data_IF_915235351958
#
_entry.id   IF_915235351958
#
_cell.length_a   1.000
_cell.length_b   1.000
_cell.length_c   1.000
_cell.angle_alpha   90.00
_cell.angle_beta   90.00
_cell.angle_gamma   90.00
#
_symmetry.space_group_name_H-M   'P 1'
#
loop_
_entity.id
_entity.type
_entity.pdbx_description
1 polymer ?
#
# COMPACT_ATOMS: atom_id res chain seq x y z
N UNK A 1 -2.41 -12.49 -19.44
CA UNK A 1 -3.29 -12.92 -17.54
C UNK A 1 -2.63 -11.89 -16.83
N UNK A 2 -3.78 -11.15 -15.73
CA UNK A 2 -3.10 -10.92 -14.68
C UNK A 2 -3.06 -11.32 -12.88
N UNK A 3 -2.55 -11.14 -12.44
CA UNK A 3 -2.44 -11.49 -10.93
C UNK A 3 -3.09 -10.44 -9.94
N UNK A 4 -3.89 -11.49 -9.44
CA UNK A 4 -4.03 -10.09 -8.06
C UNK A 4 -4.63 -10.91 -6.69
N UNK A 5 -4.60 -10.26 -5.69
CA UNK A 5 -4.44 -10.60 -4.06
C UNK A 5 -5.80 -9.97 -3.86
N UNK A 6 -6.15 -10.29 -2.50
CA UNK A 6 -6.98 -10.46 -1.66
C UNK A 6 -6.53 -10.64 0.13
N UNK A 7 -6.93 -9.78 0.64
CA UNK A 7 -7.01 -9.57 2.20
C UNK A 7 -8.51 -10.50 2.89
N UNK A 8 -7.93 -11.31 3.42
CA UNK A 8 -9.49 -12.03 3.52
C UNK A 8 -9.06 -13.15 4.67
N UNK A 9 -10.11 -13.06 5.74
CA UNK A 9 -10.35 -14.27 6.96
C UNK A 9 -10.84 -15.64 6.18
N UNK A 10 -11.49 -15.26 5.47
CA UNK A 10 -12.39 -17.01 5.15
C UNK A 10 -11.86 -17.41 3.24
N UNK A 11 -11.40 -16.65 2.69
CA UNK A 11 -11.29 -16.81 0.91
C UNK A 11 -12.21 -16.77 0.52
N UNK A 12 -13.12 -16.36 0.92
CA UNK A 12 -14.60 -15.68 0.12
C UNK A 12 -14.95 -14.29 0.03
N UNK A 13 -14.22 -13.58 1.42
CA UNK A 13 -14.71 -11.66 1.51
C UNK A 13 -13.60 -11.15 1.50
N UNK A 14 -13.43 -9.81 1.30
CA UNK A 14 -12.22 -9.46 1.23
C UNK A 14 -13.02 -8.28 3.10
N UNK A 15 -12.42 -8.46 4.05
CA UNK A 15 -12.55 -7.74 5.46
C UNK A 15 -11.36 -7.22 6.01
N UNK A 16 -10.04 -7.88 5.98
CA UNK A 16 -8.83 -7.61 6.84
C UNK A 16 -8.11 -6.32 6.15
N UNK A 17 -7.62 -5.81 6.97
CA UNK A 17 -6.42 -4.71 7.25
C UNK A 17 -5.15 -5.17 6.69
N UNK A 18 -4.71 -4.74 5.49
CA UNK A 18 -3.54 -5.25 4.71
C UNK A 18 -2.21 -5.79 5.23
N UNK A 19 -2.10 -4.76 6.11
CA UNK A 19 -0.71 -4.44 7.27
C UNK A 19 -1.04 -5.87 8.60
N UNK A 20 -2.07 -6.11 8.90
CA UNK A 20 -2.53 -7.06 10.14
C UNK A 20 -3.42 -8.05 9.44
N UNK A 21 -3.03 -8.34 7.87
CA UNK A 21 -3.84 -9.68 7.37
C UNK A 21 -3.19 -10.74 7.79
N UNK A 22 -3.65 -11.72 8.19
CA UNK A 22 -2.99 -12.85 9.18
C UNK A 22 -3.30 -14.12 7.46
N UNK A 23 -3.89 -13.56 6.24
CA UNK A 23 -4.11 -14.75 5.32
C UNK A 23 -4.04 -13.27 4.04
N UNK A 24 -3.49 -13.65 2.73
CA UNK A 24 -3.49 -13.32 1.66
C UNK A 24 -3.87 -13.95 0.45
N UNK A 25 -4.78 -14.08 -0.19
CA UNK A 25 -5.52 -14.80 -1.34
C UNK A 25 -5.12 -14.78 -3.20
N UNK A 26 -4.48 -15.32 -3.51
CA UNK A 26 -3.83 -15.00 -4.93
C UNK A 26 -4.52 -15.56 -6.03
N UNK A 27 -5.06 -14.82 -6.92
CA UNK A 27 -6.05 -15.27 -8.11
C UNK A 27 -5.03 -15.03 -9.66
N UNK A 28 -4.99 -15.97 -10.68
CA UNK A 28 -4.38 -15.55 -11.46
C UNK A 28 -5.67 -15.11 -12.75
N UNK A 29 -6.08 -14.47 -13.46
CA UNK A 29 -6.89 -13.82 -14.14
C UNK A 29 -6.73 -13.53 -15.49
N UNK A 30 -7.79 -14.22 -16.50
CA UNK A 30 -7.38 -14.54 -17.66
C UNK A 30 -9.12 -13.69 -18.74
N UNK A 31 -9.18 -14.10 -19.70
CA UNK A 31 -10.37 -13.93 -19.84
C UNK A 31 -11.60 -14.73 -19.65
N UNK A 32 -12.56 -14.43 -19.28
CA UNK A 32 -13.36 -15.00 -18.86
C UNK A 32 -13.09 -16.36 -17.35
N UNK A 33 -11.90 -16.25 -17.01
CA UNK A 33 -11.14 -17.01 -16.27
C UNK A 33 -10.36 -16.69 -14.85
N UNK A 34 -10.71 -16.64 -13.68
CA UNK A 34 -9.67 -16.70 -12.79
C UNK A 34 -9.70 -17.97 -11.32
N UNK A 35 -8.60 -18.15 -11.77
CA UNK A 35 -7.79 -19.52 -11.20
C UNK A 35 -7.10 -19.16 -10.10
N UNK A 36 -7.73 -19.93 -8.56
CA UNK A 36 -6.60 -19.59 -7.45
C UNK A 36 -5.21 -20.45 -7.75
N UNK A 37 -3.84 -19.22 -7.47
CA UNK A 37 -2.80 -19.35 -7.51
C UNK A 37 -2.27 -20.07 -6.02
N UNK A 38 -2.95 -19.62 -5.71
CA UNK A 38 -2.55 -20.20 -3.70
C UNK A 38 -3.28 -19.16 -2.34
N UNK A 39 -2.62 -19.48 -1.69
CA UNK A 39 -3.14 -18.73 -0.12
C UNK A 39 -1.65 -19.21 0.54
N UNK A 40 -1.50 -17.41 1.27
CA UNK A 40 -0.39 -17.27 2.18
C UNK A 40 -1.00 -16.79 3.67
N UNK A 41 -0.19 -17.60 4.40
CA UNK A 41 -0.41 -17.47 5.29
C UNK A 41 0.56 -16.14 6.37
N UNK A 42 0.02 -15.81 7.50
CA UNK A 42 1.08 -14.64 8.13
C UNK A 42 0.64 -14.67 9.52
N UNK A 43 1.53 -14.88 10.77
CA UNK A 43 1.77 -14.40 11.65
C UNK A 43 0.88 -13.29 12.01
N UNK A 44 -0.54 -12.96 13.06
CA UNK A 44 -1.04 -11.61 13.53
C UNK A 44 0.03 -11.33 14.02
N UNK A 45 0.54 -10.14 14.05
CA UNK A 45 1.03 -9.15 14.58
C UNK A 45 0.55 -7.71 14.95
N UNK A 46 0.16 -6.99 16.01
CA UNK A 46 -0.55 -6.42 16.71
C UNK A 46 0.57 -4.81 16.61
N UNK A 47 0.02 -3.75 16.08
CA UNK A 47 0.92 -2.47 15.71
C UNK A 47 1.17 -1.85 17.25
N UNK A 48 2.19 -1.99 17.84
CA UNK A 48 2.31 -1.19 18.75
C UNK A 48 3.00 0.17 18.49
N UNK A 49 1.62 0.98 18.08
CA UNK A 49 1.69 2.29 18.11
C UNK A 49 1.90 3.36 19.48
N UNK A 50 2.76 3.92 19.55
CA UNK A 50 2.53 4.55 21.32
C UNK A 50 2.50 6.26 20.41
N UNK A 51 1.55 7.14 20.89
CA UNK A 51 0.94 8.49 20.39
C UNK A 51 1.94 8.92 21.17
N UNK A 52 2.37 10.66 21.26
CA UNK A 52 3.27 11.08 22.42
C UNK A 52 3.10 12.65 22.25
N UNK A 53 1.54 12.82 23.38
CA UNK A 53 1.28 13.73 23.18
C UNK A 53 -0.31 14.01 24.16
N UNK A 54 -0.27 12.24 25.13
CA UNK A 54 -1.00 12.00 25.05
C UNK A 54 -0.93 11.54 27.03
N UNK A 55 -0.09 11.65 28.01
CA UNK A 55 0.08 11.37 29.11
C UNK A 55 0.66 12.65 29.21
N UNK A 56 -0.08 13.83 29.21
CA UNK A 56 0.58 15.13 29.68
C UNK A 56 -0.50 15.79 30.41
N UNK A 57 -0.41 16.12 31.38
CA UNK A 57 -1.82 16.75 32.27
C UNK A 57 -1.85 18.02 31.53
N UNK A 58 -3.43 18.64 31.72
CA UNK A 58 -3.93 19.34 31.00
C UNK A 58 -3.33 21.00 30.95
N UNK A 59 -2.16 21.58 31.70
CA UNK A 59 -2.18 22.68 31.76
C UNK A 59 -0.95 22.53 30.91
N UNK A 60 0.07 21.20 31.23
CA UNK A 60 1.59 21.54 30.94
C UNK A 60 1.53 20.87 29.12
N UNK A 61 0.31 20.28 28.75
CA UNK A 61 0.14 20.19 27.20
C UNK A 61 -0.39 21.35 26.56
N UNK A 62 -1.06 22.19 27.74
CA UNK A 62 -1.23 23.64 27.22
C UNK A 62 -0.68 24.82 26.41
N UNK A 63 0.99 24.55 27.79
CA UNK A 63 2.08 25.26 27.76
C UNK A 63 3.00 24.79 26.76
N UNK A 64 2.93 23.31 26.47
CA UNK A 64 4.48 23.07 24.81
C UNK A 64 3.69 23.13 23.77
N UNK A 65 2.00 23.15 23.65
CA UNK A 65 1.01 23.60 22.51
C UNK A 65 1.84 25.30 22.48
N UNK A 66 1.35 26.36 23.22
CA UNK A 66 1.69 27.74 23.85
C UNK A 66 3.37 27.86 22.80
N UNK A 67 4.27 27.48 23.44
CA UNK A 67 5.23 27.50 23.00
C UNK A 67 5.79 27.24 21.95
N UNK A 68 5.37 25.80 21.26
CA UNK A 68 5.92 25.45 19.96
C UNK A 68 5.31 26.65 19.36
N UNK A 69 4.00 27.24 19.27
CA UNK A 69 3.78 28.41 18.74
C UNK A 69 4.34 29.65 18.91
N UNK A 70 5.15 29.79 20.06
CA UNK A 70 6.15 30.73 19.88
C UNK A 70 7.38 30.75 18.90
N UNK A 71 7.83 29.30 19.12
CA UNK A 71 8.92 29.43 18.62
C UNK A 71 9.14 29.15 16.64
N UNK A 72 8.01 28.83 16.38
CA UNK A 72 7.68 29.20 14.62
C UNK A 72 6.32 30.04 14.57
N UNK A 73 6.67 31.41 14.36
CA UNK A 73 5.68 31.99 13.87
C UNK A 73 4.47 31.72 13.13
N UNK A 74 5.20 30.93 11.56
CA UNK A 74 3.96 30.98 10.50
C UNK A 74 3.38 29.52 11.25
N UNK A 75 3.72 28.78 12.28
CA UNK A 75 2.79 28.13 12.47
C UNK A 75 1.35 28.47 13.44
N UNK A 76 1.40 29.85 13.91
CA UNK A 76 0.64 30.01 14.89
C UNK A 76 -0.29 30.92 13.74
N UNK A 77 -0.27 31.70 12.72
CA UNK A 77 -1.04 31.61 12.12
C UNK A 77 -2.18 30.31 11.33
N UNK A 78 -1.90 29.04 11.00
CA UNK A 78 -2.21 27.81 10.56
C UNK A 78 -3.04 27.35 11.30
N UNK A 79 -2.27 27.19 12.55
CA UNK A 79 -3.34 26.71 13.56
C UNK A 79 -4.59 27.57 14.02
N UNK A 80 -4.57 28.51 14.01
CA UNK A 80 -5.75 29.49 14.42
C UNK A 80 -6.66 29.61 13.21
N UNK A 81 -6.21 29.34 11.94
CA UNK A 81 -6.89 29.26 10.85
C UNK A 81 -7.62 28.25 10.93
N UNK A 82 -7.33 26.57 11.14
CA UNK A 82 -8.11 25.67 11.10
C UNK A 82 -8.32 25.22 12.46
N UNK A 83 -8.04 25.51 13.64
CA UNK A 83 -8.92 25.07 14.72
C UNK A 83 -10.25 26.12 15.70
N UNK A 84 -10.30 27.12 14.67
CA UNK A 84 -10.98 28.15 15.71
C UNK A 84 -12.40 27.96 15.67
N UNK A 85 -13.13 26.94 15.45
CA UNK A 85 -15.03 26.69 15.31
C UNK A 85 -14.93 25.29 15.73
N UNK A 86 -14.45 24.51 16.58
CA UNK A 86 -15.10 22.95 16.95
C UNK A 86 -14.86 22.87 18.32
N UNK A 87 -15.28 23.46 18.90
CA UNK A 87 -14.95 23.27 20.98
C UNK A 87 -16.15 22.56 21.17
N UNK A 88 -16.51 20.95 20.85
CA UNK A 88 -17.27 20.01 20.51
C UNK A 88 -16.22 18.27 20.41
N UNK A 89 -15.37 18.68 19.44
CA UNK A 89 -14.68 17.35 19.14
C UNK A 89 -13.74 16.62 20.14
N UNK A 90 -13.02 17.41 20.81
CA UNK A 90 -12.18 16.56 22.32
C UNK A 90 -12.82 16.42 23.24
N UNK A 91 -14.28 16.55 23.38
CA UNK A 91 -15.12 16.44 24.61
C UNK A 91 -16.08 15.13 24.08
N UNK A 92 -15.94 14.38 22.95
CA UNK A 92 -16.47 13.34 22.48
C UNK A 92 -15.49 12.57 22.31
N UNK A 93 -13.83 12.63 22.49
CA UNK A 93 -12.65 11.62 22.37
C UNK A 93 -12.32 11.15 24.00
N UNK A 94 -12.51 11.86 24.84
CA UNK A 94 -12.31 11.94 26.68
C UNK A 94 -13.01 10.99 27.43
N UNK A 95 -14.11 9.99 26.28
CA UNK A 95 -14.61 9.22 26.79
C UNK A 95 -14.22 7.26 26.30
N UNK A 96 -13.01 7.49 25.55
CA UNK A 96 -12.56 6.38 24.95
C UNK A 96 -11.26 6.41 25.29
N UNK A 97 -10.95 6.54 27.05
CA UNK A 97 -9.78 6.85 27.99
C UNK A 97 -8.51 6.16 27.33
N UNK A 98 -7.79 6.62 27.03
CA UNK A 98 -6.35 6.55 26.46
C UNK A 98 -5.27 7.95 26.97
N UNK A 99 -4.74 8.04 27.46
CA UNK A 99 -3.55 8.93 27.90
C UNK A 99 -2.55 8.95 26.66
N UNK A 100 -2.01 9.60 25.57
CA UNK A 100 -0.34 9.50 24.53
C UNK A 100 0.97 9.45 25.41
N UNK A 101 1.55 8.55 25.89
CA UNK A 101 3.02 8.65 26.81
C UNK A 101 4.41 9.71 25.74
N UNK A 102 4.92 10.13 26.15
CA UNK A 102 5.74 11.21 25.51
C UNK A 102 7.40 10.90 26.10
N UNK A 103 8.40 11.24 25.30
CA UNK A 103 9.79 10.31 25.51
C UNK A 103 10.37 11.94 25.91
N UNK A 104 11.99 10.89 26.47
CA UNK A 104 13.12 11.07 26.51
C UNK A 104 14.67 11.51 25.89
N UNK A 105 15.52 11.90 26.12
CA UNK A 105 16.92 12.00 25.31
C UNK A 105 17.62 10.81 25.08
N UNK A 106 17.22 9.80 25.51
CA UNK A 106 17.66 8.55 24.72
C UNK A 106 16.97 7.94 23.24
N UNK A 107 15.91 9.17 22.72
CA UNK A 107 15.46 9.15 21.43
C UNK A 107 16.85 9.77 20.39
N UNK A 108 17.80 10.36 20.95
CA UNK A 108 18.51 11.04 20.62
C UNK A 108 19.64 10.08 19.55
N UNK A 109 19.66 9.10 19.66
CA UNK A 109 20.00 8.32 18.51
C UNK A 109 21.81 7.48 18.17
N UNK A 110 22.26 6.39 18.56
CA UNK A 110 22.58 5.90 17.87
C UNK A 110 22.93 4.46 18.17
N UNK A 111 23.65 3.43 17.29
CA UNK A 111 22.78 2.64 16.55
C UNK A 111 22.78 1.00 17.13
N UNK A 112 21.63 0.58 17.44
CA UNK A 112 21.68 -0.80 16.95
C UNK A 112 19.78 -1.20 16.17
N UNK A 113 19.62 -2.07 15.53
CA UNK A 113 17.95 -2.95 15.96
C UNK A 113 16.95 -1.93 14.92
N UNK A 114 17.47 -2.57 13.62
CA UNK A 114 16.11 -2.85 12.76
C UNK A 114 15.38 -3.69 12.30
N UNK A 115 14.65 -4.59 11.90
CA UNK A 115 13.34 -4.09 12.32
C UNK A 115 11.83 -4.88 13.02
N UNK A 116 10.78 -4.76 12.88
CA UNK A 116 9.87 -5.65 12.76
C UNK A 116 9.09 -5.22 11.12
N UNK A 117 9.61 -4.87 10.31
CA UNK A 117 9.50 -4.47 9.30
C UNK A 117 9.12 -5.83 8.39
N UNK A 118 9.42 -6.55 8.59
CA UNK A 118 10.06 -8.19 7.66
C UNK A 118 8.55 -8.82 7.64
N UNK A 119 7.79 -8.39 8.41
CA UNK A 119 5.82 -8.72 8.24
C UNK A 119 5.40 -8.04 6.46
N UNK A 120 5.65 -7.51 6.87
CA UNK A 120 5.44 -6.30 4.96
C UNK A 120 6.11 -6.96 3.82
N UNK A 121 7.33 -7.17 4.28
CA UNK A 121 8.58 -7.28 3.44
C UNK A 121 8.07 -8.94 2.83
N UNK A 122 7.43 -10.09 3.85
CA UNK A 122 7.39 -11.30 3.43
C UNK A 122 6.25 -11.59 3.16
N UNK A 123 5.15 -10.50 3.24
CA UNK A 123 3.84 -9.98 2.17
C UNK A 123 4.15 -9.35 0.74
N UNK A 124 4.93 -8.41 0.75
CA UNK A 124 5.53 -8.23 -0.50
C UNK A 124 6.25 -9.56 -1.50
N UNK A 125 7.06 -10.15 -0.76
CA UNK A 125 7.68 -10.70 -1.66
C UNK A 125 6.60 -12.10 -2.36
N UNK A 126 5.71 -12.47 -1.11
CA UNK A 126 4.67 -13.02 -1.48
C UNK A 126 3.67 -12.70 -2.73
N UNK A 127 3.27 -11.23 -2.77
CA UNK A 127 2.36 -10.65 -4.05
C UNK A 127 3.56 -10.40 -5.05
N UNK A 128 4.79 -10.62 -4.93
CA UNK A 128 5.93 -10.41 -6.57
C UNK A 128 4.75 -10.76 -7.74
N UNK A 129 4.93 -9.69 -8.48
CA UNK A 129 4.11 -10.04 -9.82
C UNK A 129 3.05 -10.01 -9.85
N UNK A 130 2.40 -9.54 -8.33
CA UNK A 130 0.98 -9.49 -8.25
C UNK A 130 0.65 -7.71 -9.28
N UNK A 131 -0.33 -7.78 -9.49
CA UNK A 131 -0.84 -6.17 -10.14
C UNK A 131 -1.81 -5.35 -9.70
N UNK A 132 -2.60 -5.89 -8.72
CA UNK A 132 -2.69 -5.56 -7.32
C UNK A 132 -3.24 -6.24 -5.91
N UNK A 133 -3.43 -5.50 -5.04
CA UNK A 133 -3.73 -5.88 -3.77
C UNK A 133 -5.20 -5.22 -3.29
N UNK A 134 -6.31 -6.29 -2.97
CA UNK A 134 -7.64 -5.91 -2.36
C UNK A 134 -7.92 -5.63 -0.76
N UNK A 135 -8.23 -5.26 -0.13
CA UNK A 135 -8.12 -5.13 1.20
C UNK A 135 -9.25 -4.01 1.68
N UNK A 136 -9.46 -4.22 3.10
CA UNK A 136 -10.69 -3.72 3.46
C UNK A 136 -10.12 -2.24 3.71
N UNK A 137 -8.56 -2.10 4.65
CA UNK A 137 -7.72 -0.61 4.26
C UNK A 137 -6.28 -1.63 4.27
N UNK A 138 -5.38 -0.16 4.16
CA UNK A 138 -4.14 -0.15 3.78
C UNK A 138 -3.28 1.16 4.57
N UNK A 139 -2.58 0.72 5.55
CA UNK A 139 -1.33 1.79 6.10
C UNK A 139 -0.59 2.34 5.24
N UNK A 140 -0.51 3.82 5.26
CA UNK A 140 -0.13 4.78 4.64
C UNK A 140 1.51 4.25 4.20
N UNK A 141 2.58 3.46 5.10
CA UNK A 141 3.54 3.27 4.72
C UNK A 141 3.80 1.70 4.14
N UNK A 142 2.46 0.75 4.04
CA UNK A 142 2.06 -0.16 2.93
C UNK A 142 1.69 0.41 1.70
N UNK A 143 0.92 1.27 1.86
CA UNK A 143 0.86 2.05 0.58
C UNK A 143 2.04 2.36 -0.45
N UNK A 144 2.80 2.93 0.58
CA UNK A 144 4.24 3.41 -0.37
C UNK A 144 4.84 2.04 -0.84
N UNK A 145 5.24 1.07 -0.21
CA UNK A 145 5.81 0.27 -0.27
C UNK A 145 4.97 -1.05 -1.85
N UNK A 146 3.99 -0.92 -1.41
CA UNK A 146 3.07 -1.78 -2.38
C UNK A 146 3.39 -0.77 -4.13
N UNK A 147 3.11 0.39 -4.40
CA UNK A 147 3.40 1.10 -4.93
C UNK A 147 4.85 1.38 -5.77
N UNK A 148 5.72 1.12 -4.61
CA UNK A 148 6.97 1.29 -5.40
C UNK A 148 7.42 -0.14 -5.87
N UNK A 149 6.92 -1.67 -5.46
CA UNK A 149 6.74 -2.57 -5.93
C UNK A 149 5.92 -3.29 -7.02
N UNK A 150 5.23 -1.48 -7.48
CA UNK A 150 4.19 -1.68 -8.95
C UNK A 150 3.22 -2.59 -8.90
N UNK A 151 2.80 -2.58 -7.30
CA UNK A 151 1.16 -3.58 -7.18
C UNK A 151 -0.03 -2.21 -6.69
N UNK A 152 -0.75 -2.05 -7.04
CA UNK A 152 -1.80 -1.44 -7.35
C UNK A 152 -2.77 -1.85 -5.95
N UNK A 153 -2.52 -0.70 -4.67
CA UNK A 153 -3.29 -0.83 -3.61
C UNK A 153 -5.31 -0.67 -3.92
N UNK A 154 -5.98 -1.57 -3.41
CA UNK A 154 -7.15 -1.09 -3.75
C UNK A 154 -7.73 -1.19 -2.39
N UNK A 155 -8.64 -0.27 -2.17
CA UNK A 155 -9.42 -0.53 -0.90
C UNK A 155 -11.11 -0.60 -1.06
N UNK A 156 -11.27 -1.24 -0.37
CA UNK A 156 -13.01 -1.64 -0.77
C UNK A 156 -13.77 -1.82 0.68
N UNK A 157 -15.36 -1.75 0.52
CA UNK A 157 -15.49 -1.75 1.70
C UNK A 157 -15.98 -3.21 2.37
N UNK A 158 -15.91 -3.75 3.52
CA UNK A 158 -15.16 -4.77 4.18
C UNK A 158 -16.62 -5.72 4.12
N UNK A 159 -16.93 -7.12 3.88
CA UNK A 159 -17.60 -7.52 3.18
C UNK A 159 -18.08 -7.95 1.33
N UNK A 160 -17.59 -7.56 0.67
CA UNK A 160 -17.56 -7.85 -0.55
C UNK A 160 -16.76 -8.90 -0.69
N UNK A 161 -17.60 -9.50 -1.69
CA UNK A 161 -17.19 -11.18 -1.90
C UNK A 161 -16.40 -10.56 -2.94
N UNK A 162 -15.35 -11.82 -3.00
CA UNK A 162 -14.32 -11.86 -4.02
C UNK A 162 -14.70 -12.47 -5.07
N UNK A 163 -15.23 -12.82 -5.43
CA UNK A 163 -16.04 -13.58 -6.78
C UNK A 163 -16.38 -11.96 -7.36
N UNK A 164 -17.00 -11.26 -6.84
CA UNK A 164 -17.80 -10.43 -7.42
C UNK A 164 -16.85 -9.30 -7.93
N UNK A 165 -15.78 -9.10 -7.28
CA UNK A 165 -14.59 -8.23 -7.60
C UNK A 165 -13.45 -9.03 -8.58
N UNK A 166 -13.39 -10.01 -8.78
CA UNK A 166 -12.91 -10.98 -9.60
C UNK A 166 -13.97 -10.59 -11.23
N UNK A 167 -15.26 -11.20 -10.83
CA UNK A 167 -15.93 -10.43 -11.74
C UNK A 167 -16.16 -9.05 -12.61
N UNK A 168 -15.71 -8.14 -11.43
CA UNK A 168 -15.53 -6.64 -12.22
C UNK A 168 -14.46 -6.41 -12.52
N UNK A 169 -13.27 -7.13 -11.96
CA UNK A 169 -11.66 -7.68 -12.78
C UNK A 169 -12.17 -8.16 -13.96
N UNK A 170 -13.04 -9.49 -15.03
CA UNK A 170 -12.85 -9.59 -15.89
C UNK A 170 -13.77 -8.94 -16.76
N UNK A 171 -14.64 -8.01 -15.86
CA UNK A 171 -15.55 -7.12 -17.11
C UNK A 171 -14.84 -6.01 -17.76
N UNK A 172 -13.92 -5.56 -17.20
CA UNK A 172 -12.99 -4.55 -17.19
C UNK A 172 -11.76 -5.25 -18.16
N UNK A 173 -11.60 -5.93 -18.01
CA UNK A 173 -10.67 -6.91 -19.00
C UNK A 173 -11.36 -6.96 -20.89
N UNK A 174 -12.65 -6.87 -20.38
CA UNK A 174 -13.18 -7.57 -21.42
C UNK A 174 -13.88 -6.06 -22.06
N UNK A 175 -13.86 -4.59 -21.81
CA UNK A 175 -14.32 -3.81 -21.73
C UNK A 175 -13.77 -2.39 -21.71
N UNK A 176 -12.71 -2.41 -20.81
CA UNK A 176 -11.39 -1.66 -20.62
C UNK A 176 -12.91 -0.71 -19.26
N UNK A 177 -11.69 0.60 -19.11
CA UNK A 177 -12.58 1.15 -18.16
C UNK A 177 -12.22 1.30 -16.78
N UNK A 178 -11.26 0.91 -16.50
CA UNK A 178 -10.35 0.52 -15.42
C UNK A 178 -8.86 1.01 -15.62
N UNK A 179 -8.38 1.54 -15.47
CA UNK A 179 -6.84 2.18 -15.20
C UNK A 179 -5.93 1.29 -15.33
N UNK A 180 -6.26 0.81 -14.14
CA UNK A 180 -4.91 -0.23 -13.46
C UNK A 180 -5.04 -1.77 -14.12
N UNK A 181 -6.31 -1.79 -14.49
CA UNK A 181 -6.54 -3.24 -15.46
C UNK A 181 -5.95 -2.91 -16.47
N UNK A 182 -6.17 -2.22 -17.09
CA UNK A 182 -5.76 -2.00 -18.68
C UNK A 182 -3.97 -1.80 -18.51
N UNK A 183 -3.61 -0.83 -17.66
CA UNK A 183 -2.18 -0.80 -17.23
C UNK A 183 -1.40 -2.50 -17.16
N UNK A 184 -2.22 -3.11 -16.06
CA UNK A 184 -1.86 -4.60 -15.74
C UNK A 184 -1.37 -5.48 -17.06
N UNK A 185 -2.63 -5.52 -17.82
CA UNK A 185 -2.96 -6.18 -19.22
C UNK A 185 -1.48 -5.55 -20.08
N UNK A 186 -1.02 -3.82 -20.38
CA UNK A 186 -0.32 -3.75 -21.06
C UNK A 186 1.46 -3.88 -20.58
N UNK A 187 1.64 -4.28 -18.94
CA UNK A 187 2.73 -4.83 -18.51
C UNK A 187 2.84 -6.31 -18.83
N UNK A 188 1.71 -6.83 -18.55
CA UNK A 188 1.79 -8.61 -19.02
C UNK A 188 2.04 -8.61 -20.66
N UNK A 189 1.35 -7.93 -21.63
CA UNK A 189 2.02 -8.21 -22.60
C UNK A 189 3.27 -7.90 -23.15
N UNK A 190 4.07 -6.59 -22.54
CA UNK A 190 5.33 -6.53 -22.46
C UNK A 190 6.15 -7.56 -22.34
N UNK A 191 5.85 -8.00 -20.89
CA UNK A 191 6.64 -8.77 -20.19
C UNK A 191 6.56 -10.44 -20.80
N UNK A 192 5.39 -10.40 -21.88
CA UNK A 192 5.42 -12.05 -22.94
C UNK A 192 5.97 -11.64 -23.93
N UNK A 193 6.01 -10.54 -24.54
CA UNK A 193 7.28 -10.26 -25.93
C UNK A 193 9.00 -10.81 -26.19
N UNK A 194 8.83 -11.54 -26.45
CA UNK A 194 10.62 -11.81 -26.52
C UNK A 194 11.52 -10.38 -26.81
N UNK A 195 12.24 -10.22 -25.70
CA UNK A 195 13.15 -9.02 -26.09
C UNK A 195 13.65 -9.10 -27.79
N UNK A 196 13.62 -8.16 -28.40
CA UNK A 196 14.11 -8.60 -30.00
C UNK A 196 15.48 -8.58 -29.42
N UNK A 197 15.40 -10.07 -30.43
CA UNK A 197 16.80 -10.44 -30.94
C UNK A 197 18.20 -9.65 -31.68
N UNK A 198 19.15 -9.08 -31.16
CA UNK A 198 20.01 -8.62 -31.29
C UNK A 198 20.28 -8.61 -32.82
N UNK A 199 19.00 -7.36 -33.98
CA UNK A 199 19.99 -7.75 -35.19
C UNK A 199 21.09 -7.39 -35.34
N UNK A 200 22.25 -8.42 -36.16
CA UNK A 200 23.22 -8.17 -36.51
C UNK A 200 23.19 -7.14 -37.52
N UNK A 201 24.06 -5.92 -37.39
CA UNK A 201 24.21 -5.11 -38.32
C UNK A 201 24.92 -5.65 -39.23
N UNK A 202 24.72 -5.69 -40.24
CA UNK A 202 24.41 -6.37 -41.83
C UNK A 202 25.48 -4.95 -42.10
N UNK A 203 26.94 -4.96 -42.10
CA UNK A 203 27.72 -4.05 -43.22
C UNK A 203 27.15 -4.49 -44.49
N UNK A 204 27.54 -3.17 -45.66
CA UNK A 204 27.89 -3.17 -46.22
C UNK A 204 28.65 -3.55 -47.17
N UNK A 205 29.51 -5.25 -47.32
CA UNK A 205 30.32 -5.70 -47.52
C UNK A 205 30.07 -5.84 -49.05
N UNK A 206 30.54 -5.27 -50.06
CA UNK A 206 30.36 -4.27 -51.60
C UNK A 206 30.23 -5.45 -52.21
N UNK A 207 29.59 -5.67 -53.07
CA UNK A 207 29.62 -6.56 -53.80
C UNK A 207 29.91 -6.13 -55.01
N UNK A 208 31.34 -6.56 -55.57
CA UNK A 208 32.03 -5.91 -56.36
C UNK A 208 31.38 -6.94 -57.91
N UNK A 209 30.38 -6.17 -58.35
CA UNK A 209 30.44 -6.73 -59.75
C UNK A 209 31.46 -6.88 -60.62
N UNK A 210 31.83 -7.76 -61.03
CA UNK A 210 33.36 -7.76 -61.87
C UNK A 210 33.22 -7.78 -63.39
N UNK A 211 33.20 -7.42 -64.23
CA UNK A 211 32.54 -6.67 -65.57
C UNK A 211 33.37 -7.84 -66.34
N UNK A 212 32.73 -8.90 -66.88
CA UNK A 212 33.70 -9.11 -68.34
C UNK A 212 31.71 -10.27 -69.03
#
# INVERSE_FOLDING_TARGET
>A
MIRVAFASTDNEHVDMHFGAAERLVVFDIARNRADLVGVGEFTKVEMKGENRLIDLPEEQRTRDITDLLRRVPFMRTLYWRVFRNRASVFTKLARLGKEPYAPSLEEAGLPSDRPPEDKVVAKLEFLKGCAAVYAASIGASSVKRLMAANIQPIIVEPGHAIEDLLNRVNAAMHHGGVAWVEQAIGRAVANSLPSQASIPSYSDEQVRIDPY
#
